data_IF_287806565235
#
_entry.id   IF_287806565235
#
_cell.length_a   1.000
_cell.length_b   1.000
_cell.length_c   1.000
_cell.angle_alpha   90.00
_cell.angle_beta   90.00
_cell.angle_gamma   90.00
#
_symmetry.space_group_name_H-M   'P 1'
#
loop_
_entity.id
_entity.type
_entity.pdbx_description
1 polymer ?
#
# COMPACT_ATOMS: atom_id res chain seq x y z
N UNK A 1 -5.11 -18.43 -17.79
CA UNK A 1 -5.15 -17.18 -17.41
C UNK A 1 -3.18 -16.84 -16.93
N UNK A 2 -3.01 -16.02 -17.91
CA UNK A 2 -1.25 -16.05 -17.79
C UNK A 2 -1.56 -14.43 -16.82
N UNK A 3 -0.64 -14.78 -15.64
CA UNK A 3 -0.43 -13.45 -14.88
C UNK A 3 1.08 -12.61 -15.21
N UNK A 4 0.65 -11.64 -15.54
CA UNK A 4 2.05 -10.93 -15.52
C UNK A 4 3.21 -11.46 -14.88
N UNK A 5 4.27 -11.36 -15.74
CA UNK A 5 5.68 -11.41 -14.44
C UNK A 5 5.95 -9.89 -14.42
N UNK A 6 6.06 -9.44 -13.30
CA UNK A 6 6.20 -8.42 -12.73
C UNK A 6 7.48 -8.36 -12.89
N UNK A 7 8.41 -7.91 -13.68
CA UNK A 7 10.18 -7.94 -13.87
C UNK A 7 9.70 -6.58 -12.74
N UNK A 8 10.70 -6.92 -11.49
CA UNK A 8 11.56 -5.28 -11.29
C UNK A 8 12.47 -4.62 -12.28
N UNK A 9 12.13 -3.85 -13.02
CA UNK A 9 12.78 -2.95 -13.55
C UNK A 9 13.73 -1.99 -13.36
N UNK A 10 13.63 -1.87 -11.36
CA UNK A 10 14.70 -0.86 -10.70
C UNK A 10 15.66 -1.46 -9.77
N UNK A 11 16.91 -1.30 -9.10
CA UNK A 11 17.85 -2.00 -8.38
C UNK A 11 16.66 -1.45 -7.08
N UNK A 12 16.83 -2.18 -5.86
CA UNK A 12 16.14 -2.23 -4.75
C UNK A 12 17.40 -0.52 -4.46
N UNK A 13 15.75 0.22 -4.53
CA UNK A 13 16.60 1.58 -4.09
C UNK A 13 16.68 1.80 -2.65
N UNK A 14 17.45 2.30 -2.17
CA UNK A 14 18.03 2.56 -0.72
C UNK A 14 16.96 4.08 -0.40
N UNK A 15 16.58 3.70 0.65
CA UNK A 15 15.86 5.44 1.36
C UNK A 15 16.16 5.84 2.17
N UNK A 16 17.37 6.75 1.77
CA UNK A 16 18.59 7.23 3.07
C UNK A 16 17.62 8.08 3.51
N UNK A 17 16.40 8.56 2.97
CA UNK A 17 15.92 9.66 4.26
C UNK A 17 14.78 9.68 4.24
N UNK A 18 14.06 10.57 4.77
CA UNK A 18 12.80 9.82 5.82
C UNK A 18 11.93 10.46 4.68
N UNK A 19 11.42 11.74 3.61
CA UNK A 19 11.03 12.04 2.25
C UNK A 19 11.14 10.72 1.83
N UNK A 20 12.01 9.88 1.04
CA UNK A 20 11.89 8.92 0.37
C UNK A 20 10.89 7.40 1.33
N UNK A 21 10.84 7.79 2.39
CA UNK A 21 10.10 6.86 2.54
C UNK A 21 8.48 7.20 2.85
N UNK A 22 8.41 8.39 3.26
CA UNK A 22 6.77 8.80 2.98
C UNK A 22 6.89 9.14 1.45
N UNK A 23 7.68 9.11 0.39
CA UNK A 23 7.04 8.79 -0.87
C UNK A 23 7.10 7.45 -1.14
N UNK A 24 7.79 6.61 -1.03
CA UNK A 24 7.68 4.99 -0.92
C UNK A 24 6.05 4.77 -0.30
N UNK A 25 6.11 4.97 0.89
CA UNK A 25 4.54 4.80 1.47
C UNK A 25 3.00 4.98 0.60
N UNK A 26 3.31 6.36 0.31
CA UNK A 26 2.27 6.86 -1.13
C UNK A 26 2.52 6.15 -2.34
N UNK A 27 3.64 5.48 -2.55
CA UNK A 27 3.75 4.47 -3.80
C UNK A 27 2.53 3.46 -3.30
N UNK A 28 2.74 2.94 -2.43
CA UNK A 28 2.62 1.57 -1.86
C UNK A 28 0.98 2.19 -1.99
N UNK A 29 0.32 2.89 -1.51
CA UNK A 29 -0.94 3.04 -1.57
C UNK A 29 -1.39 3.72 -3.37
N UNK A 30 -1.21 4.22 -4.04
CA UNK A 30 -1.46 4.65 -5.14
C UNK A 30 -1.08 2.95 -6.09
N UNK A 31 -0.14 2.40 -5.71
CA UNK A 31 -0.53 0.92 -6.39
C UNK A 31 -1.97 0.29 -6.27
N UNK A 32 -2.20 0.35 -4.87
CA UNK A 32 -3.64 -0.30 -4.38
C UNK A 32 -4.81 0.32 -5.26
N UNK A 33 -4.36 1.46 -5.20
CA UNK A 33 -5.63 2.56 -5.64
C UNK A 33 -5.51 2.03 -7.49
N UNK A 34 -4.31 1.52 -8.29
CA UNK A 34 -4.12 1.46 -9.98
C UNK A 34 -4.99 0.00 -9.80
N UNK A 35 -4.76 -0.99 -9.02
CA UNK A 35 -4.83 -2.15 -8.49
C UNK A 35 -6.45 -2.49 -8.69
N UNK A 36 -7.09 -1.98 -7.50
CA UNK A 36 -8.94 -1.50 -7.26
C UNK A 36 -9.37 -0.72 -8.57
N UNK A 37 -8.88 0.61 -9.00
CA UNK A 37 -9.10 0.74 -10.62
C UNK A 37 -9.06 -0.54 -11.41
N UNK A 38 -8.03 -1.19 -12.06
CA UNK A 38 -7.95 -2.47 -12.69
C UNK A 38 -9.01 -3.72 -12.42
N UNK A 39 -9.57 -3.47 -11.15
CA UNK A 39 -10.58 -4.31 -11.28
C UNK A 39 -11.87 -4.28 -11.21
N UNK A 40 -11.92 -2.79 -12.23
CA UNK A 40 -13.16 -2.37 -12.65
C UNK A 40 -13.99 -2.20 -11.13
N UNK A 41 -13.38 -2.05 -10.36
CA UNK A 41 -14.21 -0.93 -8.95
C UNK A 41 -14.38 0.24 -8.94
N UNK A 42 -15.79 0.60 -8.26
CA UNK A 42 -16.08 2.40 -8.87
C UNK A 42 -15.42 2.77 -7.20
N UNK A 43 -15.00 4.40 -8.07
CA UNK A 43 -14.42 5.37 -7.58
C UNK A 43 -14.39 5.62 -5.69
N UNK A 44 -15.83 5.35 -5.46
CA UNK A 44 -16.13 5.24 -3.97
C UNK A 44 -15.32 3.68 -3.58
N UNK A 45 -14.75 2.59 -4.16
CA UNK A 45 -14.40 1.77 -3.54
C UNK A 45 -13.03 2.07 -3.44
N UNK A 46 -12.69 2.54 -4.31
CA UNK A 46 -10.86 3.56 -4.67
C UNK A 46 -10.88 4.31 -3.54
N UNK A 47 -11.69 5.24 -2.78
CA UNK A 47 -11.97 6.15 -1.66
C UNK A 47 -11.83 5.10 -0.32
N UNK A 48 -12.54 4.63 -0.43
CA UNK A 48 -13.00 3.42 0.49
C UNK A 48 -11.31 2.87 1.29
N UNK A 49 -11.15 2.00 -0.14
CA UNK A 49 -10.27 1.63 0.23
C UNK A 49 -8.49 2.26 0.57
N UNK A 50 -8.44 3.91 0.14
CA UNK A 50 -7.59 4.32 0.36
C UNK A 50 -7.40 5.05 1.77
N UNK A 51 -8.43 5.28 2.26
CA UNK A 51 -8.97 5.73 3.67
C UNK A 51 -8.75 4.63 4.93
N UNK A 52 -9.19 3.21 4.37
CA UNK A 52 -9.21 2.13 4.96
C UNK A 52 -7.43 1.87 5.39
N UNK A 53 -6.82 2.04 4.67
CA UNK A 53 -4.99 2.15 4.55
C UNK A 53 -4.74 3.38 5.15
N UNK A 54 -5.04 4.35 5.10
CA UNK A 54 -4.79 5.90 6.02
C UNK A 54 -5.09 5.66 7.66
N UNK A 55 -6.14 4.73 7.54
CA UNK A 55 -6.34 4.32 9.03
C UNK A 55 -5.48 3.38 9.59
N UNK A 56 -5.08 2.72 8.64
CA UNK A 56 -3.90 1.72 9.20
C UNK A 56 -2.97 1.84 9.36
N UNK A 57 -2.27 3.16 8.75
CA UNK A 57 -1.48 3.42 9.36
C UNK A 57 -1.08 4.74 10.66
N UNK A 58 -2.46 5.10 10.65
CA UNK A 58 -2.11 5.69 12.43
C UNK A 58 -2.00 4.44 13.04
N UNK A 59 -2.52 3.34 13.01
CA UNK A 59 -2.52 2.48 14.50
C UNK A 59 -1.32 1.39 13.81
N UNK A 60 -0.45 1.15 12.91
CA UNK A 60 0.75 0.52 12.59
C UNK A 60 1.69 1.51 12.97
N UNK A 61 2.25 0.85 14.19
CA UNK A 61 3.42 1.67 14.70
C UNK A 61 5.14 1.42 13.48
N UNK A 62 4.67 0.94 12.97
CA UNK A 62 5.42 0.76 11.54
C UNK A 62 5.58 1.25 9.82
N UNK A 63 6.78 1.15 9.00
CA UNK A 63 6.44 1.62 7.55
C UNK A 63 5.09 0.27 7.06
N UNK A 64 4.31 0.73 6.34
CA UNK A 64 3.46 -0.01 5.30
C UNK A 64 3.80 -1.29 4.91
N UNK A 65 4.96 -1.42 4.47
CA UNK A 65 5.95 -2.54 3.74
C UNK A 65 6.48 -3.56 4.95
N UNK A 66 6.19 -2.85 6.28
CA UNK A 66 6.57 -3.89 7.25
C UNK A 66 5.47 -4.93 8.14
N UNK A 67 4.51 -4.00 7.47
CA UNK A 67 3.09 -4.82 8.54
C UNK A 67 2.63 -6.36 7.84
N UNK A 68 1.99 -7.13 8.89
CA UNK A 68 1.98 -8.40 9.00
C UNK A 68 0.29 -8.66 9.15
N UNK A 69 -0.30 -9.15 8.45
CA UNK A 69 -1.70 -9.71 8.80
C UNK A 69 -2.22 -9.61 10.47
N UNK A 70 -0.82 -9.72 11.59
CA UNK A 70 -1.04 -9.96 12.94
C UNK A 70 -0.94 -8.53 13.18
N UNK A 71 -1.09 -7.47 12.76
CA UNK A 71 -0.91 -5.68 12.59
C UNK A 71 -2.40 -5.29 12.36
N UNK A 72 -2.97 -6.73 11.49
CA UNK A 72 -4.45 -5.80 10.75
C UNK A 72 -5.39 -6.43 11.73
N UNK A 73 -5.21 -7.35 12.30
CA UNK A 73 -5.92 -7.98 13.73
C UNK A 73 -6.06 -6.98 14.87
N UNK A 74 -5.34 -6.51 15.12
CA UNK A 74 -5.16 -5.54 16.43
C UNK A 74 -5.86 -4.28 16.19
N UNK A 75 -6.43 -3.92 14.51
CA UNK A 75 -7.30 -2.52 14.77
C UNK A 75 -9.12 -3.39 14.78
N UNK A 76 -9.21 -4.40 15.85
CA UNK A 76 -10.71 -4.98 15.67
C UNK A 76 -11.11 -5.06 17.13
N UNK A 77 -10.06 -4.77 18.02
CA UNK A 77 -10.43 -4.48 19.35
C UNK A 77 -10.86 -3.34 20.25
#
# INVERSE_FOLDING_TARGET
>A
MALAVIRNISPARTLPTQRDVKDFEQRIVNLVALFVAAANLTDSHIGNARAAIFEFTRISSGPLWTASCDDADLSRR
#
